data_IF_674120623259
#
_entry.id   IF_674120623259
#
_cell.length_a   1.000
_cell.length_b   1.000
_cell.length_c   1.000
_cell.angle_alpha   90.00
_cell.angle_beta   90.00
_cell.angle_gamma   90.00
#
_symmetry.space_group_name_H-M   'P 1'
#
loop_
_entity.id
_entity.type
_entity.pdbx_description
1 polymer ?
#
# COMPACT_ATOMS: atom_id res chain seq x y z
N UNK A 1 -3.09 45.52 -51.10
CA UNK A 1 -3.12 45.36 -49.23
C UNK A 1 -3.82 44.46 -49.04
N UNK A 2 -3.47 43.11 -48.59
CA UNK A 2 -3.63 42.10 -48.77
C UNK A 2 -3.74 41.85 -46.79
N UNK A 3 -4.77 41.95 -46.21
CA UNK A 3 -5.36 41.38 -45.03
C UNK A 3 -5.36 39.63 -44.78
N UNK A 4 -4.00 39.45 -44.30
CA UNK A 4 -3.59 38.00 -43.61
C UNK A 4 -4.58 38.40 -42.40
N UNK A 5 -5.37 37.20 -42.52
CA UNK A 5 -6.39 37.26 -41.45
C UNK A 5 -6.23 35.78 -40.71
N UNK A 6 -5.29 36.37 -39.67
CA UNK A 6 -4.68 35.08 -38.33
C UNK A 6 -5.87 34.56 -37.55
N UNK A 7 -6.82 33.40 -37.97
CA UNK A 7 -7.60 32.92 -36.75
C UNK A 7 -6.99 31.49 -35.79
N UNK A 8 -7.25 32.31 -35.01
CA UNK A 8 -6.53 31.69 -33.26
C UNK A 8 -7.57 30.74 -33.10
N UNK A 9 -7.57 29.44 -33.68
CA UNK A 9 -7.88 28.70 -32.81
C UNK A 9 -7.67 27.82 -31.84
N UNK A 10 -8.28 28.71 -30.36
CA UNK A 10 -8.25 28.12 -29.41
C UNK A 10 -8.98 26.72 -29.04
N UNK A 11 -8.33 25.71 -28.68
CA UNK A 11 -8.55 24.07 -28.10
C UNK A 11 -8.87 24.54 -26.83
N UNK A 12 -10.03 24.75 -27.02
CA UNK A 12 -10.47 24.16 -25.58
C UNK A 12 -10.36 22.85 -25.27
N UNK A 13 -9.47 22.14 -24.78
CA UNK A 13 -9.33 21.15 -24.29
C UNK A 13 -10.62 20.81 -22.92
N UNK A 14 -11.54 19.88 -22.81
CA UNK A 14 -12.25 19.60 -22.13
C UNK A 14 -11.61 19.38 -20.65
N UNK A 15 -11.80 20.39 -19.69
CA UNK A 15 -11.06 19.81 -18.07
C UNK A 15 -11.93 18.80 -17.74
N UNK A 16 -10.66 17.52 -17.62
CA UNK A 16 -11.10 16.51 -16.52
C UNK A 16 -10.45 16.54 -15.75
N UNK A 17 -11.39 16.08 -14.55
CA UNK A 17 -9.95 15.70 -13.45
C UNK A 17 -9.46 14.42 -13.70
N UNK A 18 -7.95 14.54 -13.43
CA UNK A 18 -6.87 13.76 -13.79
C UNK A 18 -6.86 12.71 -12.84
N UNK A 19 -7.07 11.46 -12.47
CA UNK A 19 -6.91 10.47 -11.34
C UNK A 19 -5.86 10.01 -11.34
N UNK A 20 -5.40 9.92 -10.10
CA UNK A 20 -4.20 9.64 -9.58
C UNK A 20 -4.21 8.26 -8.85
N UNK A 21 -4.82 7.74 -7.95
CA UNK A 21 -5.19 6.60 -7.25
C UNK A 21 -6.33 6.11 -6.77
N UNK A 22 -6.69 4.89 -6.85
CA UNK A 22 -6.31 3.57 -7.01
C UNK A 22 -5.92 3.96 -8.94
N UNK A 23 -4.73 3.27 -9.54
CA UNK A 23 -4.15 3.10 -10.89
C UNK A 23 -5.25 2.29 -11.24
N UNK A 24 -5.23 2.68 -12.93
CA UNK A 24 -6.38 2.12 -13.71
C UNK A 24 -5.97 0.79 -14.01
N UNK A 25 -6.75 0.02 -13.54
CA UNK A 25 -6.52 -1.60 -13.56
C UNK A 25 -5.39 -2.43 -12.81
N UNK A 26 -5.29 -1.17 -11.30
CA UNK A 26 -4.51 -2.31 -10.43
C UNK A 26 -5.45 -3.43 -9.94
N UNK A 27 -4.10 -3.92 -8.87
CA UNK A 27 -4.81 -4.84 -8.20
C UNK A 27 -4.49 -4.46 -6.67
N UNK A 28 -5.00 -4.37 -5.86
CA UNK A 28 -5.30 -3.75 -4.50
C UNK A 28 -4.59 -4.78 -3.55
N UNK A 29 -4.01 -4.94 -2.77
CA UNK A 29 -3.87 -5.35 -1.31
C UNK A 29 -4.68 -4.74 0.02
N UNK A 30 -5.67 -4.03 -0.09
CA UNK A 30 -6.48 -3.38 0.73
C UNK A 30 -7.47 -3.29 0.34
N UNK A 31 -8.72 -3.16 1.29
CA UNK A 31 -9.95 -2.85 1.24
C UNK A 31 -10.03 -1.14 1.74
N UNK A 32 -9.47 -0.48 2.57
CA UNK A 32 -9.51 0.62 2.98
C UNK A 32 -8.66 1.18 1.83
N UNK A 33 -9.26 2.26 0.88
CA UNK A 33 -8.37 3.24 -0.03
C UNK A 33 -9.06 4.51 0.00
N UNK A 34 -7.45 5.27 -0.02
CA UNK A 34 -7.66 6.49 -0.31
C UNK A 34 -8.19 7.12 -1.82
N UNK A 35 -9.05 7.82 -2.55
CA UNK A 35 -8.78 7.76 -3.53
C UNK A 35 -8.42 9.17 -4.10
N UNK A 36 -7.81 9.71 -4.98
CA UNK A 36 -7.17 10.87 -5.00
C UNK A 36 -7.43 11.27 -6.48
N UNK A 37 -7.36 12.78 -6.50
CA UNK A 37 -6.92 12.93 -8.18
C UNK A 37 -6.60 14.52 -7.95
N UNK A 38 -6.23 14.74 -9.47
CA UNK A 38 -5.58 16.09 -9.34
C UNK A 38 -6.51 17.45 -9.19
N UNK A 39 -5.96 18.45 -8.50
CA UNK A 39 -6.45 19.85 -8.64
C UNK A 39 -6.79 20.30 -9.79
N UNK A 40 -7.93 21.11 -10.10
CA UNK A 40 -8.30 21.74 -11.27
C UNK A 40 -8.24 23.02 -11.21
N UNK A 41 -7.63 24.16 -11.43
CA UNK A 41 -7.96 25.54 -11.48
C UNK A 41 -9.64 26.16 -11.57
N UNK A 42 -9.78 26.87 -10.79
CA UNK A 42 -10.91 27.53 -10.26
C UNK A 42 -12.04 26.35 -10.54
N UNK A 43 -11.59 25.16 -9.88
CA UNK A 43 -12.37 24.07 -9.49
C UNK A 43 -12.87 24.23 -7.69
N UNK A 44 -13.90 24.49 -7.23
CA UNK A 44 -14.29 24.33 -6.25
C UNK A 44 -15.05 23.04 -5.87
N UNK A 45 -15.27 22.52 -6.29
CA UNK A 45 -16.43 21.27 -5.87
C UNK A 45 -15.93 19.79 -7.10
N UNK A 46 -16.30 18.80 -6.26
CA UNK A 46 -16.62 17.50 -7.61
C UNK A 46 -17.43 16.72 -6.90
N UNK A 47 -17.92 15.82 -7.69
CA UNK A 47 -18.36 14.31 -7.52
C UNK A 47 -17.80 13.54 -7.73
N UNK A 48 -17.75 12.56 -6.65
CA UNK A 48 -16.90 11.75 -6.82
C UNK A 48 -17.89 10.16 -6.92
N UNK A 49 -17.17 9.35 -7.65
CA UNK A 49 -18.26 7.78 -7.65
C UNK A 49 -17.85 6.72 -7.78
N UNK A 50 -17.96 5.67 -6.93
CA UNK A 50 -17.74 4.53 -6.80
C UNK A 50 -18.66 3.66 -7.21
N UNK A 51 -18.40 1.99 -7.82
CA UNK A 51 -19.42 1.61 -8.24
C UNK A 51 -18.94 -0.06 -8.34
N UNK A 52 -19.51 -0.66 -8.60
CA UNK A 52 -19.06 -2.20 -8.80
C UNK A 52 -19.55 -2.75 -10.08
N UNK A 53 -20.37 -1.81 -10.89
CA UNK A 53 -20.87 -1.72 -11.86
C UNK A 53 -19.97 -0.69 -13.09
N UNK A 54 -19.75 -0.88 -14.25
CA UNK A 54 -19.01 -0.12 -15.19
C UNK A 54 -19.55 1.37 -15.65
N UNK A 55 -20.83 1.00 -15.63
CA UNK A 55 -21.94 1.92 -16.53
C UNK A 55 -22.89 2.71 -15.08
N UNK A 56 -22.21 2.64 -14.32
CA UNK A 56 -22.44 3.22 -13.24
C UNK A 56 -24.17 3.29 -12.80
N UNK A 57 -24.61 2.66 -13.54
CA UNK A 57 -26.63 2.76 -13.36
C UNK A 57 -26.90 2.57 -11.37
N UNK A 58 -25.97 1.91 -10.75
CA UNK A 58 -26.70 2.27 -9.25
C UNK A 58 -25.25 2.21 -8.53
N UNK A 59 -24.11 3.54 -8.64
CA UNK A 59 -23.43 3.76 -8.04
C UNK A 59 -23.02 3.31 -6.44
N UNK A 60 -22.19 2.21 -5.76
CA UNK A 60 -22.24 2.45 -4.29
C UNK A 60 -22.29 3.49 -3.41
N UNK A 61 -21.59 4.48 -4.15
CA UNK A 61 -20.91 6.02 -3.29
C UNK A 61 -21.35 7.12 -4.55
N UNK A 62 -22.24 7.90 -4.40
CA UNK A 62 -21.73 9.18 -5.48
C UNK A 62 -21.78 10.15 -3.97
N UNK A 63 -20.66 11.17 -4.07
CA UNK A 63 -20.31 12.06 -2.91
C UNK A 63 -19.89 13.45 -3.66
N UNK A 64 -20.60 14.41 -2.93
CA UNK A 64 -19.89 15.55 -3.66
C UNK A 64 -18.82 16.54 -2.41
N UNK A 65 -17.49 16.96 -2.74
CA UNK A 65 -16.32 16.88 -2.04
C UNK A 65 -15.74 18.50 -2.45
N UNK A 66 -15.05 18.98 -1.79
CA UNK A 66 -14.35 20.22 -2.49
C UNK A 66 -12.77 19.49 -1.86
N UNK A 67 -12.60 18.25 -1.63
CA UNK A 67 -11.23 18.36 -1.54
C UNK A 67 -11.04 17.17 -2.97
N UNK A 68 -9.70 16.97 -3.07
CA UNK A 68 -9.13 15.98 -4.62
C UNK A 68 -8.60 15.13 -3.33
N UNK A 69 -9.61 14.34 -2.78
CA UNK A 69 -9.21 13.44 -1.94
C UNK A 69 -10.23 12.51 -1.23
N UNK A 70 -10.61 11.30 -1.33
CA UNK A 70 -12.07 10.37 -0.71
C UNK A 70 -11.54 9.10 -0.03
N UNK A 71 -11.74 9.08 1.29
CA UNK A 71 -10.92 8.03 2.33
C UNK A 71 -12.53 6.88 2.27
N UNK A 72 -12.32 5.56 1.40
CA UNK A 72 -13.86 4.99 1.88
C UNK A 72 -13.31 3.85 2.58
N UNK A 73 -13.42 3.73 3.46
CA UNK A 73 -13.51 2.38 5.04
C UNK A 73 -14.27 0.90 3.92
N UNK A 74 -15.82 1.24 4.05
CA UNK A 74 -16.54 0.86 3.73
C UNK A 74 -17.25 0.16 2.28
N UNK A 75 -17.74 -0.81 2.31
CA UNK A 75 -18.11 -1.14 0.72
C UNK A 75 -17.65 -1.42 -0.21
N UNK A 76 -16.46 -1.73 0.27
CA UNK A 76 -15.54 -2.08 -0.74
C UNK A 76 -15.10 -3.44 0.35
N UNK A 77 -15.17 -4.70 -0.44
CA UNK A 77 -14.74 -6.08 -0.02
C UNK A 77 -13.92 -6.95 -1.39
N UNK A 78 -12.92 -7.85 -0.35
CA UNK A 78 -11.85 -8.40 -1.26
C UNK A 78 -12.35 -9.53 -2.48
N UNK A 79 -11.33 -9.52 -3.09
CA UNK A 79 -11.66 -10.39 -4.38
C UNK A 79 -13.09 -9.94 -5.36
N UNK A 80 -13.09 -8.42 -5.20
CA UNK A 80 -14.02 -7.98 -5.92
C UNK A 80 -13.10 -6.98 -6.99
N UNK A 81 -14.57 -6.32 -8.06
CA UNK A 81 -13.64 -5.51 -8.82
C UNK A 81 -14.60 -4.21 -8.63
N UNK A 82 -14.20 -3.13 -8.92
CA UNK A 82 -14.82 -1.67 -9.27
C UNK A 82 -14.05 -1.18 -9.73
N UNK A 83 -15.41 0.14 -10.13
CA UNK A 83 -15.08 1.49 -10.87
C UNK A 83 -15.07 2.66 -10.36
N UNK A 84 -14.31 4.18 -10.67
CA UNK A 84 -14.59 4.87 -9.97
C UNK A 84 -14.12 5.84 -11.25
N UNK A 85 -14.61 7.43 -10.73
CA UNK A 85 -14.88 8.36 -11.26
C UNK A 85 -14.93 9.87 -10.86
N UNK A 86 -13.97 10.77 -11.12
CA UNK A 86 -14.78 11.81 -10.59
C UNK A 86 -15.00 12.68 -11.87
N UNK A 87 -15.87 13.56 -11.49
CA UNK A 87 -16.57 15.00 -12.39
C UNK A 87 -16.30 15.79 -11.39
N UNK A 88 -16.06 17.27 -12.74
CA UNK A 88 -16.46 18.70 -11.96
C UNK A 88 -17.87 18.88 -11.63
N UNK A 89 -18.28 19.75 -11.13
CA UNK A 89 -19.80 20.33 -10.60
C UNK A 89 -19.97 20.97 -11.69
N UNK A 90 -21.21 20.87 -12.21
CA UNK A 90 -21.86 21.23 -14.23
C UNK A 90 -20.78 20.90 -15.28
N UNK A 91 -19.81 19.67 -15.31
CA UNK A 91 -19.36 19.12 -16.05
C UNK A 91 -19.70 17.88 -16.30
N UNK A 92 -18.91 17.31 -17.44
CA UNK A 92 -18.88 15.53 -17.34
C UNK A 92 -17.44 14.74 -16.64
N UNK A 93 -17.93 13.69 -16.27
CA UNK A 93 -16.88 13.21 -15.63
C UNK A 93 -15.66 12.50 -16.45
N UNK A 94 -14.60 12.26 -15.33
CA UNK A 94 -13.26 11.65 -16.09
C UNK A 94 -13.30 10.80 -16.73
N UNK A 95 -12.40 10.04 -17.11
CA UNK A 95 -12.16 8.80 -17.57
C UNK A 95 -12.81 7.74 -16.34
N UNK A 96 -13.13 6.32 -16.96
CA UNK A 96 -13.70 5.75 -15.90
C UNK A 96 -12.53 4.99 -15.08
N UNK A 97 -11.90 4.77 -14.04
CA UNK A 97 -10.71 4.10 -13.82
C UNK A 97 -11.47 2.88 -13.28
N UNK A 98 -11.12 1.43 -13.37
CA UNK A 98 -11.04 0.46 -12.08
C UNK A 98 -9.70 0.12 -11.42
N UNK A 99 -10.37 -0.94 -10.67
CA UNK A 99 -9.56 -1.79 -9.95
C UNK A 99 -9.73 -2.39 -9.24
N UNK A 100 -9.14 -4.05 -8.90
CA UNK A 100 -9.77 -5.12 -7.92
C UNK A 100 -9.09 -5.02 -6.55
N UNK A 101 -9.75 -5.79 -6.11
CA UNK A 101 -9.12 -6.31 -4.65
C UNK A 101 -8.56 -7.78 -4.64
N UNK A 102 -7.27 -7.76 -3.72
CA UNK A 102 -6.97 -9.37 -3.68
C UNK A 102 -7.21 -9.65 -2.69
N UNK A 103 -6.88 -11.05 -2.58
CA UNK A 103 -7.32 -12.24 -1.80
C UNK A 103 -6.96 -12.05 -0.18
N UNK A 104 -8.05 -12.19 0.90
CA UNK A 104 -7.73 -12.06 2.07
C UNK A 104 -6.66 -13.06 2.65
N UNK A 105 -5.34 -12.52 3.75
CA UNK A 105 -4.52 -14.02 3.69
C UNK A 105 -4.68 -14.89 4.55
N UNK A 106 -5.65 -15.14 5.07
CA UNK A 106 -6.50 -16.97 5.95
C UNK A 106 -6.54 -17.37 4.67
N UNK A 107 -6.60 -16.77 3.13
CA UNK A 107 -6.71 -17.86 2.17
C UNK A 107 -5.79 -18.00 1.19
N UNK A 108 -4.65 -17.95 1.70
CA UNK A 108 -3.32 -18.54 1.35
C UNK A 108 -3.08 -19.34 1.87
N UNK A 109 -3.35 -19.80 3.09
CA UNK A 109 -2.76 -21.15 3.30
C UNK A 109 -4.31 -21.87 4.31
N UNK A 110 -4.48 -22.82 5.04
CA UNK A 110 -4.89 -23.56 5.64
C UNK A 110 -5.15 -23.53 7.07
N UNK A 111 -3.68 -22.85 7.06
CA UNK A 111 -2.88 -22.70 8.79
C UNK A 111 -3.24 -21.95 9.26
N UNK A 112 -4.07 -20.71 8.19
CA UNK A 112 -4.49 -19.28 8.83
C UNK A 112 -5.61 -19.23 8.68
N UNK A 113 -5.61 -19.25 10.39
CA UNK A 113 -7.36 -18.60 10.76
C UNK A 113 -7.72 -17.16 10.49
N UNK A 114 -9.01 -16.49 10.10
CA UNK A 114 -9.75 -15.52 10.39
C UNK A 114 -9.36 -15.00 11.70
N UNK A 115 -8.87 -13.80 11.70
CA UNK A 115 -8.60 -13.01 13.58
C UNK A 115 -9.86 -13.17 13.83
N UNK A 116 -9.87 -13.87 15.38
CA UNK A 116 -11.16 -13.93 16.13
C UNK A 116 -10.87 -12.33 17.34
N UNK A 117 -11.61 -11.48 17.07
CA UNK A 117 -11.52 -10.46 18.70
C UNK A 117 -12.24 -11.16 19.57
N UNK A 118 -11.08 -11.58 21.07
CA UNK A 118 -11.67 -12.14 22.13
C UNK A 118 -12.36 -10.96 22.95
N UNK A 119 -12.18 -9.85 23.29
CA UNK A 119 -12.46 -8.69 23.83
C UNK A 119 -12.23 -7.43 23.21
N UNK A 120 -13.56 -6.79 23.44
CA UNK A 120 -13.42 -5.20 22.67
C UNK A 120 -14.03 -4.02 23.48
N UNK A 121 -13.48 -3.14 24.64
CA UNK A 121 -14.55 -2.73 25.04
C UNK A 121 -14.39 -0.83 24.29
N UNK A 122 -15.02 -0.33 23.68
CA UNK A 122 -14.60 1.13 23.06
C UNK A 122 -13.95 2.63 23.84
N UNK A 123 -14.59 2.02 24.99
CA UNK A 123 -14.38 3.25 26.57
C UNK A 123 -12.99 3.13 27.12
N UNK A 124 -12.01 2.36 26.29
CA UNK A 124 -10.69 1.79 26.47
C UNK A 124 -9.73 2.14 25.03
N UNK A 125 -10.28 1.77 24.31
CA UNK A 125 -9.39 1.37 22.85
C UNK A 125 -9.80 3.35 21.78
N UNK A 126 -8.41 3.37 21.49
CA UNK A 126 -8.63 4.13 20.13
C UNK A 126 -9.05 3.30 18.58
N UNK A 127 -9.96 4.27 17.59
CA UNK A 127 -10.49 3.71 16.97
C UNK A 127 -8.72 3.79 15.88
N UNK A 128 -8.60 2.65 15.16
CA UNK A 128 -7.67 2.78 14.54
C UNK A 128 -7.23 1.03 13.96
N UNK A 129 -6.32 0.89 13.05
CA UNK A 129 -5.92 -0.65 12.75
C UNK A 129 -4.65 -1.16 13.51
N UNK A 130 -4.71 -2.08 13.64
CA UNK A 130 -3.63 -3.55 14.07
C UNK A 130 -2.48 -3.63 13.09
N UNK A 131 -1.23 -3.72 12.84
CA UNK A 131 -0.84 -3.95 12.03
C UNK A 131 0.22 -5.24 12.37
N UNK A 132 0.44 -6.55 11.81
CA UNK A 132 1.04 -7.65 13.02
C UNK A 132 1.82 -8.20 11.05
N UNK A 133 2.70 -9.20 11.51
CA UNK A 133 3.37 -10.31 10.75
C UNK A 133 3.20 -11.62 11.51
N UNK A 134 3.61 -12.57 10.67
CA UNK A 134 3.18 -14.21 11.26
C UNK A 134 4.45 -14.48 10.40
N UNK A 135 4.95 -15.32 11.16
CA UNK A 135 6.58 -16.27 10.34
C UNK A 135 6.22 -17.42 9.69
N UNK A 136 4.65 -18.15 10.31
CA UNK A 136 4.53 -19.14 9.43
C UNK A 136 3.21 -19.26 9.37
N UNK A 137 2.25 -19.69 7.89
CA UNK A 137 3.08 -18.94 7.24
C UNK A 137 3.89 -17.58 6.68
N UNK A 138 4.79 -17.21 6.33
CA UNK A 138 5.30 -15.99 6.36
C UNK A 138 4.47 -14.71 5.80
N UNK A 139 3.79 -14.14 6.08
CA UNK A 139 2.96 -12.82 5.71
C UNK A 139 3.07 -11.67 6.58
N UNK A 140 2.63 -10.48 6.02
CA UNK A 140 1.91 -9.53 7.11
C UNK A 140 0.59 -8.87 6.56
N UNK A 141 -0.41 -8.87 7.79
CA UNK A 141 -1.75 -7.95 7.58
C UNK A 141 -2.22 -7.10 8.59
N UNK A 142 -3.30 -6.48 8.42
CA UNK A 142 -3.51 -5.44 8.67
C UNK A 142 -5.45 -5.83 9.27
N UNK A 143 -5.49 -5.29 10.87
CA UNK A 143 -6.84 -5.58 10.59
C UNK A 143 -7.50 -4.42 11.31
N UNK A 144 -8.77 -3.97 10.69
CA UNK A 144 -9.67 -2.77 12.19
C UNK A 144 -9.87 -3.56 13.33
N UNK A 145 -11.23 -2.56 14.21
CA UNK A 145 -10.88 -2.98 15.66
C UNK A 145 -12.45 -4.13 15.49
N UNK A 146 -13.06 -4.31 14.52
CA UNK A 146 -14.13 -5.65 14.39
C UNK A 146 -13.45 -6.94 14.29
N UNK A 147 -11.82 -6.72 14.24
CA UNK A 147 -10.76 -7.73 13.62
C UNK A 147 -11.02 -8.44 12.18
N UNK A 148 -12.07 -7.60 11.34
CA UNK A 148 -12.01 -7.34 9.28
C UNK A 148 -10.53 -7.72 9.18
N UNK A 149 -9.58 -8.21 7.98
CA UNK A 149 -8.35 -7.98 7.28
C UNK A 149 -9.11 -6.53 6.39
N UNK A 150 -8.06 -5.37 6.70
CA UNK A 150 -8.30 -4.29 5.75
C UNK A 150 -6.81 -4.18 4.91
N UNK A 151 -5.64 -4.96 4.93
CA UNK A 151 -4.64 -4.85 4.63
C UNK A 151 -3.97 -6.29 4.35
N UNK A 152 -3.02 -7.12 3.61
CA UNK A 152 -2.33 -7.77 3.23
C UNK A 152 -0.59 -7.54 3.20
N UNK A 153 0.21 -8.41 3.06
CA UNK A 153 1.59 -7.97 2.03
C UNK A 153 1.48 -8.91 0.84
N UNK A 154 0.23 -9.21 0.32
CA UNK A 154 -0.38 -10.45 -1.11
C UNK A 154 0.69 -11.08 -0.86
N UNK A 155 1.43 -11.62 -2.15
CA UNK A 155 1.79 -12.58 -2.74
C UNK A 155 3.57 -12.14 -2.33
N UNK A 156 3.76 -11.52 -1.90
CA UNK A 156 4.95 -11.07 -1.43
C UNK A 156 5.22 -11.86 0.20
N UNK A 157 5.99 -12.92 0.59
CA UNK A 157 5.70 -13.51 1.50
C UNK A 157 6.88 -12.80 2.82
N UNK A 158 6.23 -11.81 3.15
CA UNK A 158 7.05 -10.67 3.74
C UNK A 158 6.16 -10.63 5.26
N UNK A 159 7.04 -10.43 6.34
CA UNK A 159 7.41 -10.13 7.71
C UNK A 159 7.69 -9.35 8.04
N UNK A 160 6.64 -7.81 8.27
CA UNK A 160 6.89 -6.54 8.71
C UNK A 160 7.24 -6.62 10.11
N UNK A 161 8.33 -5.70 10.42
CA UNK A 161 8.78 -5.10 11.69
C UNK A 161 8.30 -4.27 12.28
N UNK A 162 8.36 -2.94 11.10
CA UNK A 162 7.55 -1.66 11.72
C UNK A 162 7.16 -1.08 10.32
N UNK A 163 6.64 -0.11 10.92
CA UNK A 163 6.27 1.24 10.01
C UNK A 163 6.95 2.54 10.03
N UNK A 164 7.45 2.52 8.65
CA UNK A 164 8.29 3.83 8.46
C UNK A 164 7.55 5.10 8.51
N UNK A 165 8.09 6.15 9.37
CA UNK A 165 7.46 7.21 9.81
C UNK A 165 6.86 8.32 8.24
N UNK A 166 6.21 8.97 7.89
CA UNK A 166 6.11 10.22 6.66
C UNK A 166 6.58 9.67 5.49
N UNK A 167 6.40 8.11 5.16
CA UNK A 167 6.87 7.40 3.61
C UNK A 167 5.63 6.75 3.63
N UNK A 168 5.09 6.16 4.13
CA UNK A 168 3.87 5.24 4.27
C UNK A 168 4.22 4.01 3.79
N UNK A 169 5.57 3.44 4.39
CA UNK A 169 6.29 2.16 3.82
C UNK A 169 6.25 1.30 4.56
N UNK A 170 6.73 0.15 4.68
CA UNK A 170 6.98 -1.01 5.94
C UNK A 170 8.50 -1.13 5.92
N UNK A 171 8.96 -1.58 6.50
CA UNK A 171 10.55 -2.07 7.03
C UNK A 171 10.09 -3.48 7.89
N UNK A 172 10.64 -5.01 6.84
CA UNK A 172 10.39 -6.16 7.51
C UNK A 172 11.43 -7.21 6.73
N UNK A 173 11.44 -8.33 6.67
CA UNK A 173 11.88 -9.62 5.98
C UNK A 173 10.93 -9.93 4.85
N UNK A 174 11.68 -10.18 3.82
CA UNK A 174 10.58 -10.78 2.77
C UNK A 174 11.82 -11.73 1.97
N UNK A 175 10.98 -12.93 1.43
CA UNK A 175 11.15 -14.01 1.07
C UNK A 175 10.84 -13.35 -0.51
N UNK A 176 11.75 -13.08 -1.25
CA UNK A 176 11.75 -12.42 -2.96
C UNK A 176 11.90 -13.84 -3.68
N UNK A 177 11.07 -13.88 -4.89
CA UNK A 177 11.68 -14.67 -6.06
C UNK A 177 12.57 -13.82 -6.53
N UNK A 178 12.84 -14.51 -7.57
CA UNK A 178 12.76 -16.49 -7.92
C UNK A 178 14.36 -17.32 -7.61
N UNK A 179 15.18 -16.99 -6.77
CA UNK A 179 16.31 -17.68 -6.57
C UNK A 179 17.10 -17.43 -5.28
N UNK A 180 16.13 -16.90 -4.10
CA UNK A 180 16.87 -16.78 -3.09
C UNK A 180 16.49 -17.67 -1.84
N UNK A 181 17.40 -18.16 -1.10
CA UNK A 181 17.16 -19.19 -0.51
C UNK A 181 17.26 -18.39 1.04
N UNK A 182 16.62 -17.14 1.76
CA UNK A 182 16.64 -16.83 2.46
C UNK A 182 15.65 -15.46 2.53
N UNK A 183 15.62 -14.94 3.43
CA UNK A 183 14.95 -13.63 4.25
C UNK A 183 16.03 -12.61 4.18
N UNK A 184 15.14 -11.16 3.52
CA UNK A 184 15.94 -9.78 3.13
C UNK A 184 15.28 -8.88 3.63
N UNK A 185 16.64 -7.64 4.32
CA UNK A 185 15.70 -6.99 4.38
C UNK A 185 15.02 -6.27 3.33
N UNK A 186 14.06 -5.78 3.69
CA UNK A 186 13.40 -4.94 2.85
C UNK A 186 12.84 -3.94 3.09
N UNK A 187 12.23 -2.44 2.22
CA UNK A 187 11.01 -1.87 2.65
C UNK A 187 10.34 -1.68 1.50
N UNK A 188 8.80 -1.74 1.56
CA UNK A 188 7.60 -1.79 0.78
C UNK A 188 6.62 -1.04 0.88
N UNK A 189 5.92 -0.69 -0.31
CA UNK A 189 4.51 0.36 0.26
C UNK A 189 3.41 -0.81 0.46
N UNK A 190 2.32 0.53 0.90
CA UNK A 190 1.25 -0.27 0.92
C UNK A 190 0.35 -1.55 -0.03
N UNK A 191 0.93 -0.72 -1.17
CA UNK A 191 0.81 -1.53 -2.79
C UNK A 191 2.01 -3.05 -2.83
N UNK A 192 2.67 -3.46 -1.84
CA UNK A 192 3.73 -4.19 -2.18
C UNK A 192 4.78 -3.93 -3.21
N UNK A 193 4.18 -2.58 -3.27
CA UNK A 193 5.87 -2.37 -4.09
C UNK A 193 7.33 -2.10 -3.64
N UNK A 194 8.38 -3.18 -3.87
CA UNK A 194 9.47 -3.20 -2.99
C UNK A 194 9.96 -2.09 -3.34
N UNK A 195 10.24 -1.25 -2.37
CA UNK A 195 11.52 0.39 -3.04
C UNK A 195 12.83 -0.24 -2.33
N UNK A 196 13.04 -0.60 -1.93
CA UNK A 196 14.35 -1.04 -1.57
C UNK A 196 14.81 -2.73 -0.95
N UNK A 197 15.46 -3.62 -1.45
CA UNK A 197 15.93 -5.03 -0.65
C UNK A 197 17.22 -4.41 -0.15
N UNK A 198 17.69 -5.47 0.77
CA UNK A 198 18.89 -5.77 1.22
C UNK A 198 20.11 -6.12 -0.04
N UNK A 199 21.10 -5.91 0.05
CA UNK A 199 22.40 -6.15 -1.58
C UNK A 199 22.50 -7.09 -0.73
N UNK A 200 22.77 -7.94 -1.99
CA UNK A 200 23.31 -9.64 -2.06
C UNK A 200 24.97 -9.38 -2.03
N UNK A 201 25.55 -10.41 -1.31
CA UNK A 201 27.05 -10.03 -2.02
C UNK A 201 27.33 -11.41 -1.53
N UNK A 202 28.00 -11.88 -3.26
CA UNK A 202 28.37 -13.58 -3.15
C UNK A 202 27.93 -14.48 -3.20
N UNK A 203 27.40 -15.60 -3.34
CA UNK A 203 27.24 -17.06 -3.35
C UNK A 203 26.29 -17.07 -2.42
N UNK A 204 26.59 -16.48 -1.20
CA UNK A 204 25.82 -16.80 0.13
C UNK A 204 24.88 -14.90 0.68
N UNK A 205 23.77 -15.31 0.69
CA UNK A 205 23.18 -14.11 1.26
C UNK A 205 22.69 -13.91 3.34
N UNK A 206 23.77 -13.30 3.67
CA UNK A 206 23.60 -12.94 4.77
C UNK A 206 22.19 -13.04 5.46
N UNK A 207 21.44 -13.76 5.78
CA UNK A 207 20.11 -13.62 6.17
C UNK A 207 19.84 -12.28 7.45
N UNK A 208 19.16 -11.39 7.11
CA UNK A 208 18.39 -10.34 8.37
C UNK A 208 17.92 -11.43 9.48
N UNK A 209 18.25 -10.98 10.72
CA UNK A 209 17.65 -11.55 11.88
C UNK A 209 16.91 -9.82 12.84
N UNK A 210 15.34 -10.06 12.50
CA UNK A 210 14.76 -9.47 12.85
C UNK A 210 14.43 -7.67 12.79
N UNK A 211 15.20 -7.26 13.28
CA UNK A 211 15.82 -6.01 13.16
C UNK A 211 15.78 -5.49 12.09
N UNK A 212 15.15 -4.32 11.66
CA UNK A 212 15.34 -3.50 10.20
C UNK A 212 15.43 -1.92 10.48
N UNK A 213 15.82 -1.17 10.39
CA UNK A 213 15.58 0.11 10.78
C UNK A 213 16.29 0.78 9.68
N UNK A 214 15.38 2.04 9.40
CA UNK A 214 16.16 3.25 8.12
C UNK A 214 16.21 4.53 9.18
N UNK A 215 17.54 4.91 9.01
CA UNK A 215 18.33 5.82 10.06
C UNK A 215 18.16 7.27 9.12
N UNK A 216 17.79 8.39 9.68
CA UNK A 216 17.69 9.90 9.51
C UNK A 216 18.27 10.11 8.07
N UNK A 217 19.87 9.70 8.16
CA UNK A 217 20.64 9.72 7.04
C UNK A 217 19.63 8.89 5.21
N UNK A 218 19.22 8.05 5.23
CA UNK A 218 18.19 7.20 4.55
C UNK A 218 18.87 5.84 4.16
N UNK A 219 19.93 5.62 5.01
CA UNK A 219 20.73 4.07 5.49
C UNK A 219 20.13 3.28 6.07
N UNK A 220 19.83 2.28 6.13
CA UNK A 220 18.84 0.93 6.97
C UNK A 220 20.80 0.03 7.27
N UNK A 221 19.91 -0.28 8.79
CA UNK A 221 20.60 -0.67 10.35
C UNK A 221 19.92 -2.18 10.16
N UNK A 222 20.61 -3.23 10.40
CA UNK A 222 20.25 -4.18 10.77
C UNK A 222 20.92 -5.26 11.26
N UNK A 223 20.45 -6.14 11.84
CA UNK A 223 21.24 -7.55 12.16
C UNK A 223 21.33 -8.46 11.06
N UNK A 224 22.40 -9.47 10.81
CA UNK A 224 22.38 -10.40 10.03
C UNK A 224 23.26 -11.63 10.63
N UNK A 225 22.91 -12.70 10.26
CA UNK A 225 23.32 -14.37 11.17
C UNK A 225 24.10 -14.65 9.04
N UNK A 226 25.45 -14.71 9.73
CA UNK A 226 26.78 -14.50 8.90
C UNK A 226 27.09 -16.33 9.34
N UNK A 227 27.53 -17.10 8.05
CA UNK A 227 27.75 -18.60 8.14
C UNK A 227 29.99 -18.03 7.97
N UNK A 228 30.32 -17.14 8.42
CA UNK A 228 31.61 -16.85 8.24
C UNK A 228 32.37 -17.65 9.55
N UNK A 229 33.16 -18.30 9.25
CA UNK A 229 34.27 -19.06 10.35
C UNK A 229 34.93 -17.94 11.19
N UNK A 230 33.94 -16.51 11.66
CA UNK A 230 34.54 -15.34 12.30
C UNK A 230 34.40 -15.34 13.37
N UNK A 231 35.66 -15.19 14.31
CA UNK A 231 35.80 -15.53 15.36
C UNK A 231 34.81 -14.55 16.09
N UNK A 232 34.14 -15.20 17.36
CA UNK A 232 33.05 -14.19 17.62
C UNK A 232 33.92 -13.73 19.13
N UNK A 233 34.08 -12.80 19.29
CA UNK A 233 34.70 -12.60 20.93
C UNK A 233 33.92 -13.82 21.90
N UNK A 234 34.27 -13.94 22.71
CA UNK A 234 33.68 -14.38 23.74
C UNK A 234 32.94 -13.84 24.89
N UNK A 235 31.79 -13.49 24.79
CA UNK A 235 30.85 -12.83 25.56
C UNK A 235 31.40 -12.30 26.82
N UNK A 236 32.92 -12.72 26.95
CA UNK A 236 33.01 -12.57 28.76
C UNK A 236 34.36 -11.42 28.36
N UNK A 237 34.59 -11.10 27.18
CA UNK A 237 35.51 -10.28 26.43
C UNK A 237 35.19 -9.24 25.92
N UNK A 238 34.66 -8.11 26.52
CA UNK A 238 34.20 -6.98 26.02
C UNK A 238 35.12 -5.95 25.24
N UNK A 239 36.65 -6.45 25.87
CA UNK A 239 38.04 -5.55 25.97
C UNK A 239 38.24 -5.52 24.45
N UNK A 240 38.35 -6.45 23.76
CA UNK A 240 38.26 -6.86 22.14
C UNK A 240 37.61 -6.04 20.93
N UNK A 241 36.27 -5.70 21.54
CA UNK A 241 35.74 -4.60 20.56
C UNK A 241 36.55 -3.56 20.10
N UNK A 242 36.37 -2.91 19.41
CA UNK A 242 37.18 -1.65 18.65
C UNK A 242 36.52 -0.80 18.71
#
# INVERSE_FOLDING_TARGET
MNKTFLLFIFYLSPLFANLIYPINNSELNNIHIMFRWEQEDNITSYIFELSNISDFSSPIISHSTVDTTYYVKENIVWQSTYYWRVRLIDDNFSETFSFSTNTPSYQFSEDVNPVEILYYDPEFTFDGITIYGIMSPFYSAAIDMEGNEVWNSGGVDSYMFTLVDNNHTFLGDANLPPNYKGELGVEFTIDNGVIWNQPIYGDSADFLQHDLIKLPNGNYMGFVITDSDHFVPNSDDFSQIP
#
